data_IF_470875391742
#
_entry.id   IF_470875391742
#
_cell.length_a   1.000
_cell.length_b   1.000
_cell.length_c   1.000
_cell.angle_alpha   90.00
_cell.angle_beta   90.00
_cell.angle_gamma   90.00
#
_symmetry.space_group_name_H-M   'P 1'
#
loop_
_entity.id
_entity.type
_entity.pdbx_description
1 polymer ?
#
# COMPACT_ATOMS: atom_id res chain seq x y z
N UNK A 1 -18.90 2.76 -24.88
CA UNK A 1 -17.72 2.76 -23.52
C UNK A 1 -18.44 2.82 -22.87
N UNK A 2 -19.68 3.88 -22.45
CA UNK A 2 -20.33 4.16 -21.07
C UNK A 2 -20.95 3.76 -20.20
N UNK A 3 -21.96 2.65 -20.96
CA UNK A 3 -23.28 1.64 -20.94
C UNK A 3 -24.28 3.03 -20.29
N UNK A 4 -24.31 4.35 -21.07
CA UNK A 4 -25.55 4.75 -20.55
C UNK A 4 -25.16 6.03 -19.27
N UNK A 5 -23.72 6.04 -18.66
CA UNK A 5 -23.71 6.80 -18.17
C UNK A 5 -22.69 7.82 -19.11
N UNK A 6 -22.85 9.23 -18.09
CA UNK A 6 -22.59 10.33 -18.29
C UNK A 6 -20.70 10.04 -18.44
N UNK A 7 -20.32 10.22 -19.81
CA UNK A 7 -18.17 10.00 -19.58
C UNK A 7 -18.14 11.96 -20.08
N UNK A 8 -16.77 11.74 -19.07
CA UNK A 8 -15.88 12.75 -19.21
C UNK A 8 -14.91 13.05 -20.32
N UNK A 9 -15.45 13.49 -21.46
CA UNK A 9 -13.94 13.46 -22.25
C UNK A 9 -13.13 14.36 -22.29
N UNK A 10 -11.79 14.76 -21.92
CA UNK A 10 -11.50 15.98 -21.93
C UNK A 10 -10.62 16.35 -23.36
N UNK A 11 -10.74 15.60 -24.13
CA UNK A 11 -10.35 15.53 -25.59
C UNK A 11 -11.34 16.55 -26.31
N UNK A 12 -12.82 16.10 -25.90
CA UNK A 12 -13.47 16.82 -26.94
C UNK A 12 -13.91 17.96 -25.80
N UNK A 13 -14.55 17.88 -24.49
CA UNK A 13 -14.79 19.16 -23.78
C UNK A 13 -13.28 20.44 -23.70
N UNK A 14 -12.38 20.48 -23.86
CA UNK A 14 -10.77 21.08 -23.98
C UNK A 14 -10.91 20.76 -25.44
N UNK A 15 -11.60 20.79 -26.87
CA UNK A 15 -10.96 20.19 -27.87
C UNK A 15 -9.80 21.59 -28.35
N UNK A 16 -10.13 22.73 -28.38
CA UNK A 16 -8.90 23.99 -28.21
C UNK A 16 -8.09 23.56 -27.74
N UNK A 17 -7.19 22.58 -26.41
CA UNK A 17 -6.47 22.86 -25.71
C UNK A 17 -5.42 21.59 -26.92
N UNK A 18 -6.27 20.43 -26.87
CA UNK A 18 -5.60 19.55 -27.57
C UNK A 18 -5.38 19.48 -29.12
N UNK A 19 -6.33 20.10 -29.48
CA UNK A 19 -5.91 20.43 -31.35
C UNK A 19 -4.48 21.75 -31.44
N UNK A 20 -4.52 22.42 -30.47
CA UNK A 20 -3.64 23.67 -30.63
C UNK A 20 -2.39 23.11 -29.94
N UNK A 21 -2.30 22.48 -28.81
CA UNK A 21 -1.20 22.28 -27.78
C UNK A 21 -0.85 20.49 -27.49
N UNK A 22 -1.49 19.99 -28.00
CA UNK A 22 -1.74 18.31 -27.37
C UNK A 22 -1.51 18.30 -26.24
N UNK A 23 -2.15 19.23 -25.51
CA UNK A 23 -2.17 18.84 -23.98
C UNK A 23 -2.37 20.07 -23.04
N UNK A 24 -2.59 19.93 -21.92
CA UNK A 24 -2.19 20.68 -21.01
C UNK A 24 -0.69 21.63 -21.09
N UNK A 25 -0.95 22.27 -20.14
CA UNK A 25 0.61 22.97 -19.89
C UNK A 25 0.95 22.82 -18.52
N UNK A 26 -0.60 22.76 -17.55
CA UNK A 26 -0.12 22.39 -16.29
C UNK A 26 -1.39 21.34 -15.58
N UNK A 27 -0.95 20.09 -14.74
CA UNK A 27 -1.67 19.48 -14.30
C UNK A 27 -1.73 19.95 -12.92
N UNK A 28 -2.54 20.31 -12.16
CA UNK A 28 -2.48 20.15 -10.21
C UNK A 28 -3.65 19.22 -9.92
N UNK A 29 -3.62 18.24 -9.00
CA UNK A 29 -4.78 17.95 -8.13
C UNK A 29 -4.51 16.96 -7.28
N UNK A 30 -5.05 17.00 -6.19
CA UNK A 30 -5.31 16.34 -4.84
C UNK A 30 -6.50 15.25 -5.15
N UNK A 31 -5.91 14.04 -6.13
CA UNK A 31 -7.21 12.90 -6.35
C UNK A 31 -7.94 12.56 -5.00
N UNK A 32 -9.12 11.81 -5.00
CA UNK A 32 -9.66 11.66 -3.83
C UNK A 32 -8.61 10.03 -3.75
N UNK A 33 -9.16 9.74 -2.17
CA UNK A 33 -8.15 8.61 -1.89
C UNK A 33 -9.11 7.59 -1.59
N UNK A 34 -9.78 7.18 -2.77
CA UNK A 34 -10.80 5.96 -2.66
C UNK A 34 -9.91 4.74 -3.05
N UNK A 35 -9.96 3.97 -2.12
CA UNK A 35 -9.31 2.48 -2.09
C UNK A 35 -10.06 1.42 -2.74
N UNK A 36 -9.06 0.28 -3.23
CA UNK A 36 -8.80 -0.69 -4.38
C UNK A 36 -10.13 -1.44 -4.06
N UNK A 37 -10.64 -1.41 -2.94
CA UNK A 37 -11.83 -2.21 -2.59
C UNK A 37 -13.08 -2.12 -3.25
N UNK A 38 -12.97 -0.33 -3.27
CA UNK A 38 -14.31 0.58 -3.70
C UNK A 38 -14.50 1.04 -5.32
N UNK A 39 -13.37 0.02 -6.02
CA UNK A 39 -13.51 0.49 -7.24
C UNK A 39 -13.54 -1.03 -8.17
N UNK A 40 -13.68 -1.92 -7.39
CA UNK A 40 -13.70 -3.21 -7.87
C UNK A 40 -14.61 -3.57 -8.89
N UNK A 41 -15.59 -2.95 -9.61
CA UNK A 41 -16.29 -2.39 -10.77
C UNK A 41 -15.46 -2.22 -12.07
N UNK A 42 -14.45 -1.09 -11.59
CA UNK A 42 -13.57 -0.56 -12.59
C UNK A 42 -12.47 -1.43 -13.43
N UNK A 43 -11.88 -2.85 -12.42
CA UNK A 43 -10.51 -3.15 -12.36
C UNK A 43 -10.64 -3.71 -13.79
N UNK A 44 -11.48 -4.29 -14.64
CA UNK A 44 -11.07 -5.11 -15.76
C UNK A 44 -11.25 -4.31 -16.62
N UNK A 45 -11.62 -2.52 -16.80
CA UNK A 45 -11.60 -1.38 -17.74
C UNK A 45 -10.28 -0.43 -17.27
N UNK A 46 -10.05 -0.75 -15.71
CA UNK A 46 -8.72 0.04 -15.98
C UNK A 46 -7.52 -0.96 -16.35
N UNK A 47 -7.34 -2.15 -16.24
CA UNK A 47 -6.63 -3.24 -16.92
C UNK A 47 -6.17 -2.98 -18.33
N UNK A 48 -7.59 -2.65 -19.07
CA UNK A 48 -7.05 -2.37 -19.97
C UNK A 48 -6.60 -1.14 -20.28
N UNK A 49 -6.53 -0.25 -19.74
CA UNK A 49 -6.56 1.29 -20.38
C UNK A 49 -5.14 1.62 -19.34
N UNK A 50 -5.04 1.36 -18.63
CA UNK A 50 -3.64 2.01 -17.42
C UNK A 50 -2.66 0.93 -17.61
N UNK A 51 -1.20 1.31 -17.97
CA UNK A 51 -0.04 0.84 -18.00
C UNK A 51 0.01 0.36 -16.31
N UNK A 52 0.07 1.26 -15.49
CA UNK A 52 0.14 1.22 -14.32
C UNK A 52 -0.91 0.49 -13.20
N UNK A 53 -1.50 -0.55 -14.32
CA UNK A 53 -2.70 -1.18 -13.06
C UNK A 53 -1.82 -2.54 -12.55
N UNK A 54 -2.73 -2.37 -11.08
CA UNK A 54 -2.14 -3.71 -10.49
C UNK A 54 -3.85 -3.42 -10.03
N UNK A 55 -4.36 -5.00 -9.51
CA UNK A 55 -5.23 -5.14 -9.22
C UNK A 55 -5.50 -4.96 -7.91
N UNK A 56 -4.30 -4.65 -6.57
CA UNK A 56 -4.18 -3.93 -5.11
C UNK A 56 -4.03 -2.38 -5.16
N UNK A 57 -4.04 -1.64 -6.78
CA UNK A 57 -3.81 0.05 -6.35
C UNK A 57 -4.70 0.83 -6.19
N UNK A 58 -4.83 1.41 -5.24
CA UNK A 58 -5.81 2.64 -4.79
C UNK A 58 -5.77 3.69 -6.21
N UNK A 59 -7.23 4.23 -6.26
CA UNK A 59 -7.26 5.02 -7.09
C UNK A 59 -6.59 6.50 -8.28
N UNK A 60 -5.59 6.24 -6.73
CA UNK A 60 -4.91 7.57 -7.08
C UNK A 60 -3.91 7.09 -8.44
N UNK A 61 -3.51 6.27 -8.34
CA UNK A 61 -2.20 5.25 -9.37
C UNK A 61 -2.51 5.20 -10.87
N UNK A 62 -4.06 5.87 -11.19
CA UNK A 62 -4.29 5.93 -12.25
C UNK A 62 -4.61 7.26 -12.66
N UNK A 63 -4.51 8.08 -11.67
CA UNK A 63 -4.52 9.78 -11.80
C UNK A 63 -3.35 10.03 -12.11
N UNK A 64 -2.26 9.31 -11.78
CA UNK A 64 -0.97 9.89 -11.96
C UNK A 64 -0.61 9.54 -13.43
N UNK A 65 -1.17 8.63 -13.75
CA UNK A 65 -1.06 7.75 -15.51
C UNK A 65 -1.86 8.69 -16.27
N UNK A 66 -2.78 9.25 -15.82
CA UNK A 66 -3.99 9.57 -16.48
C UNK A 66 -3.42 11.29 -16.82
N UNK A 67 -3.02 11.59 -15.56
CA UNK A 67 -2.55 12.92 -15.45
C UNK A 67 -1.55 13.47 -16.41
N UNK A 68 -0.72 12.53 -16.75
CA UNK A 68 0.66 12.57 -17.21
C UNK A 68 0.21 12.97 -18.80
N UNK A 69 -0.65 11.80 -19.04
CA UNK A 69 -1.34 11.27 -20.43
C UNK A 69 -1.93 12.74 -21.12
N UNK A 70 -2.32 13.59 -20.21
CA UNK A 70 -2.99 14.66 -20.23
C UNK A 70 -2.64 16.23 -20.51
N UNK A 71 -1.40 16.08 -20.23
CA UNK A 71 0.05 17.41 -20.39
C UNK A 71 0.72 16.82 -22.06
N UNK A 72 1.04 18.35 -22.58
CA UNK A 72 1.24 18.53 -23.65
C UNK A 72 3.22 17.86 -23.14
N UNK A 73 3.72 17.93 -24.53
CA UNK A 73 5.54 18.01 -23.77
C UNK A 73 5.84 19.16 -23.23
N UNK A 74 6.68 19.17 -22.52
CA UNK A 74 7.20 19.87 -21.29
C UNK A 74 6.01 20.49 -20.29
N UNK A 75 5.05 20.05 -20.29
CA UNK A 75 3.97 20.75 -19.71
C UNK A 75 4.40 20.28 -17.64
N UNK A 76 3.66 20.58 -16.91
CA UNK A 76 4.36 20.30 -15.74
C UNK A 76 2.75 19.76 -14.58
N UNK A 77 3.20 18.46 -13.89
CA UNK A 77 2.62 17.97 -13.23
C UNK A 77 2.95 18.12 -11.70
N UNK A 78 1.95 18.60 -10.42
CA UNK A 78 2.31 18.08 -9.60
C UNK A 78 0.69 17.50 -8.78
N UNK A 79 1.11 16.45 -8.41
CA UNK A 79 -0.10 15.77 -7.48
C UNK A 79 0.20 15.59 -6.00
N UNK A 80 -0.59 16.18 -5.24
CA UNK A 80 -1.30 15.92 -3.47
C UNK A 80 -1.60 13.91 -3.46
N UNK A 81 -0.51 12.75 -3.40
CA UNK A 81 -1.39 11.93 -2.87
C UNK A 81 -0.67 10.96 -1.37
N UNK A 82 -1.36 9.85 -1.58
CA UNK A 82 -0.75 8.72 -0.71
C UNK A 82 0.79 8.38 -1.01
N UNK A 83 1.57 8.87 -0.49
CA UNK A 83 3.24 8.24 -0.04
C UNK A 83 3.50 6.44 -0.16
N UNK A 84 2.25 5.74 -0.02
CA UNK A 84 2.24 4.64 -0.14
C UNK A 84 2.99 3.59 -1.50
N UNK A 85 2.51 4.56 -2.54
CA UNK A 85 3.33 3.49 -3.85
C UNK A 85 4.84 4.10 -3.67
N UNK A 86 5.56 4.51 -3.23
CA UNK A 86 6.88 5.11 -2.92
C UNK A 86 7.68 3.04 -2.51
N UNK A 87 6.95 2.46 -1.39
CA UNK A 87 7.50 1.21 -1.01
C UNK A 87 6.55 -0.13 -1.15
N UNK A 88 4.92 0.31 -1.68
CA UNK A 88 4.01 -0.97 -1.81
C UNK A 88 4.12 -1.49 -2.84
N UNK A 89 3.93 -2.64 -3.20
CA UNK A 89 3.91 -3.47 -4.19
C UNK A 89 3.45 -3.25 -5.38
N UNK A 90 1.82 -2.56 -5.00
CA UNK A 90 1.17 -2.47 -6.57
C UNK A 90 1.85 -1.15 -6.79
N UNK A 91 2.84 -0.15 -6.29
CA UNK A 91 2.99 1.09 -6.68
C UNK A 91 4.65 0.63 -7.71
N UNK A 92 4.72 -0.74 -8.10
CA UNK A 92 5.94 -1.03 -9.09
C UNK A 92 5.98 -0.35 -10.38
N UNK A 93 4.77 -0.97 -11.05
CA UNK A 93 4.21 0.08 -12.33
C UNK A 93 4.73 1.46 -12.19
N UNK A 94 3.82 2.29 -11.36
CA UNK A 94 4.12 3.48 -11.42
C UNK A 94 4.80 4.14 -10.55
N UNK A 95 6.22 3.09 -10.08
CA UNK A 95 7.29 3.99 -9.62
C UNK A 95 8.38 3.47 -10.77
N UNK A 96 8.25 2.35 -11.43
CA UNK A 96 8.95 2.48 -13.39
C UNK A 96 8.36 3.58 -14.05
N UNK A 97 6.82 4.04 -14.64
CA UNK A 97 6.67 4.82 -15.36
C UNK A 97 6.44 6.34 -14.83
N UNK A 98 6.70 6.98 -13.66
CA UNK A 98 6.90 8.41 -13.48
C UNK A 98 8.39 9.36 -13.92
N UNK A 99 9.40 8.04 -13.25
CA UNK A 99 10.59 8.38 -13.92
C UNK A 99 11.30 8.26 -14.84
N UNK A 100 10.44 7.55 -16.00
CA UNK A 100 10.68 7.46 -17.44
C UNK A 100 9.77 8.86 -18.10
N UNK A 101 8.41 8.74 -18.08
CA UNK A 101 7.94 9.98 -18.52
C UNK A 101 8.13 11.44 -17.90
N UNK A 102 8.23 11.39 -16.79
CA UNK A 102 9.18 12.52 -16.56
C UNK A 102 10.17 12.86 -15.87
N UNK A 103 10.29 14.39 -16.19
CA UNK A 103 11.77 14.95 -15.48
C UNK A 103 11.27 15.44 -14.10
N UNK A 104 11.35 14.77 -12.80
CA UNK A 104 11.18 14.93 -11.83
C UNK A 104 12.06 16.24 -10.87
N UNK A 105 11.29 17.34 -10.22
CA UNK A 105 11.56 18.15 -9.90
C UNK A 105 11.76 18.18 -8.33
N UNK A 106 10.66 17.92 -7.86
CA UNK A 106 10.38 17.74 -6.32
C UNK A 106 9.64 16.56 -6.13
N UNK A 107 9.94 15.45 -4.71
CA UNK A 107 9.01 14.55 -3.71
C UNK A 107 9.30 15.21 -2.49
N UNK A 108 8.34 15.64 -2.00
CA UNK A 108 7.97 15.79 -0.63
C UNK A 108 7.34 14.60 0.11
N UNK A 109 7.63 14.46 1.04
CA UNK A 109 6.94 13.09 1.60
C UNK A 109 6.63 13.30 3.54
N UNK A 110 5.71 13.45 3.57
CA UNK A 110 5.06 14.34 4.58
C UNK A 110 5.00 13.13 6.06
N UNK A 111 5.52 11.81 5.57
CA UNK A 111 5.54 10.68 6.68
C UNK A 111 3.50 11.01 6.96
N UNK A 112 3.77 10.73 8.17
CA UNK A 112 3.05 10.69 9.44
C UNK A 112 2.33 12.32 9.63
N UNK A 113 2.88 13.37 8.96
CA UNK A 113 2.38 14.53 9.16
C UNK A 113 1.12 14.87 9.35
N UNK A 114 0.47 15.68 10.04
CA UNK A 114 -0.97 15.72 9.54
C UNK A 114 -1.70 16.76 8.73
N UNK A 115 -1.33 16.36 7.49
CA UNK A 115 -1.49 17.34 6.66
C UNK A 115 -2.82 17.27 6.18
N UNK A 116 -3.95 16.40 6.29
CA UNK A 116 -5.29 16.39 6.55
C UNK A 116 -5.73 16.23 7.62
N UNK A 117 -7.14 16.47 8.04
CA UNK A 117 -7.43 16.10 9.36
C UNK A 117 -8.44 14.69 8.92
N UNK A 118 -8.11 13.76 8.15
CA UNK A 118 -8.05 12.00 8.16
C UNK A 118 -6.63 11.73 8.33
N UNK A 119 -6.17 10.73 8.29
CA UNK A 119 -4.92 10.21 8.82
C UNK A 119 -5.13 9.64 6.93
N UNK A 120 -3.63 10.41 6.41
CA UNK A 120 -3.34 10.12 5.24
C UNK A 120 -1.74 10.35 5.40
N UNK A 121 -1.21 9.41 4.59
CA UNK A 121 0.29 9.45 4.24
C UNK A 121 0.17 10.22 3.09
N UNK A 122 0.52 11.56 3.35
CA UNK A 122 0.51 12.10 1.89
C UNK A 122 1.57 12.57 1.48
N UNK A 123 2.11 12.71 0.51
CA UNK A 123 3.09 13.11 -0.67
C UNK A 123 2.88 13.80 -1.57
N UNK A 124 3.70 14.92 -2.55
CA UNK A 124 3.55 15.84 -2.99
C UNK A 124 4.54 15.64 -4.36
N UNK A 125 4.40 14.76 -5.34
CA UNK A 125 5.55 14.64 -6.52
C UNK A 125 5.31 15.86 -7.72
N UNK A 126 6.12 16.35 -7.73
CA UNK A 126 5.97 17.78 -9.04
C UNK A 126 7.04 17.47 -10.21
N UNK A 127 7.06 17.47 -11.39
CA UNK A 127 8.09 17.32 -12.68
C UNK A 127 6.94 17.66 -13.90
N UNK A 128 8.13 17.73 -14.53
CA UNK A 128 8.01 18.22 -16.36
C UNK A 128 8.16 17.22 -17.57
N UNK A 129 6.42 16.98 -18.35
CA UNK A 129 6.73 15.76 -18.99
C UNK A 129 7.69 15.84 -20.36
N UNK A 130 8.88 15.43 -19.83
CA UNK A 130 10.20 15.13 -20.21
C UNK A 130 10.23 14.05 -20.04
N UNK A 131 11.25 12.53 -21.05
CA UNK A 131 11.91 12.00 -20.41
C UNK A 131 13.58 12.84 -19.59
N UNK A 132 13.39 12.17 -18.82
CA UNK A 132 14.54 12.85 -18.20
C UNK A 132 16.01 12.57 -18.46
N UNK A 133 17.05 13.90 -18.41
CA UNK A 133 18.00 13.48 -18.68
C UNK A 133 19.33 12.65 -18.11
N UNK A 134 20.18 11.99 -18.73
CA UNK A 134 20.90 10.88 -18.16
C UNK A 134 21.52 11.33 -16.38
N UNK A 135 21.76 12.59 -16.56
CA UNK A 135 21.97 13.65 -14.89
C UNK A 135 20.80 13.99 -14.78
N UNK A 136 19.70 13.98 -14.82
CA UNK A 136 18.57 14.56 -13.97
C UNK A 136 18.83 13.93 -12.59
N UNK A 137 18.57 15.17 -11.89
CA UNK A 137 18.58 14.96 -10.12
C UNK A 137 17.07 15.42 -9.58
N UNK A 138 16.38 15.70 -8.31
CA UNK A 138 15.06 15.59 -8.19
C UNK A 138 15.54 16.49 -6.63
N UNK A 139 14.98 17.66 -6.31
CA UNK A 139 15.01 17.36 -4.68
C UNK A 139 13.86 16.85 -4.00
N UNK A 140 14.17 16.10 -3.07
CA UNK A 140 13.37 15.11 -2.09
C UNK A 140 13.10 15.47 -0.94
N UNK A 141 12.43 15.81 -0.07
CA UNK A 141 12.20 15.94 1.76
C UNK A 141 11.55 15.08 1.99
N UNK A 142 11.49 14.36 3.36
CA UNK A 142 10.51 13.73 3.95
C UNK A 142 10.51 14.44 5.49
N UNK A 143 9.42 15.07 5.46
CA UNK A 143 8.84 16.06 6.74
C UNK A 143 8.90 15.85 8.15
N UNK A 144 9.79 16.73 8.95
CA UNK A 144 10.34 16.81 10.71
C UNK A 144 8.51 16.96 10.71
N UNK A 145 7.95 16.16 11.53
CA UNK A 145 6.01 16.28 12.23
C UNK A 145 6.35 17.90 13.10
N UNK A 146 7.55 17.74 13.35
CA UNK A 146 7.19 19.29 14.49
C UNK A 146 7.33 20.45 13.50
N UNK A 147 7.35 20.36 12.53
CA UNK A 147 7.73 22.01 11.60
C UNK A 147 6.33 22.38 10.84
N UNK A 148 5.74 24.00 11.38
CA UNK A 148 4.63 24.55 10.33
C UNK A 148 4.86 24.10 9.12
N UNK A 149 3.47 23.82 7.96
CA UNK A 149 3.39 23.88 6.89
C UNK A 149 3.53 25.20 6.04
N UNK A 150 3.40 26.81 7.01
CA UNK A 150 3.65 27.82 6.35
C UNK A 150 5.20 27.71 5.79
N UNK A 151 6.00 27.21 6.15
CA UNK A 151 7.86 27.12 5.77
C UNK A 151 7.75 26.55 4.66
N UNK A 152 6.93 25.57 4.18
CA UNK A 152 7.26 24.59 3.40
C UNK A 152 8.11 24.78 2.43
N UNK A 153 8.21 25.85 1.58
CA UNK A 153 8.70 25.97 0.58
C UNK A 153 10.49 26.52 1.10
N UNK A 154 10.42 27.67 1.97
CA UNK A 154 12.35 27.39 2.41
C UNK A 154 12.20 25.89 2.98
N UNK A 155 11.47 25.28 4.04
CA UNK A 155 12.40 24.50 4.71
C UNK A 155 12.78 23.26 3.63
N UNK A 156 11.69 22.98 2.19
CA UNK A 156 12.15 22.41 1.31
C UNK A 156 13.37 22.63 0.31
N UNK A 157 13.71 23.74 0.35
CA UNK A 157 14.82 24.63 -0.11
C UNK A 157 16.31 24.51 1.09
N UNK A 158 15.93 24.36 2.06
CA UNK A 158 17.49 24.57 2.69
C UNK A 158 17.56 22.83 3.35
N UNK A 159 16.40 21.91 3.36
CA UNK A 159 17.27 20.87 3.90
C UNK A 159 16.45 19.99 2.93
N UNK A 160 16.02 20.11 1.62
CA UNK A 160 15.52 19.07 0.86
C UNK A 160 16.92 18.34 0.38
N UNK A 161 17.63 17.44 -0.17
CA UNK A 161 18.21 16.66 -0.91
C UNK A 161 18.42 16.14 -1.81
N UNK A 162 19.51 16.53 -2.58
CA UNK A 162 19.42 16.27 -4.36
C UNK A 162 19.63 14.72 -4.58
N UNK A 163 18.64 13.78 -5.39
CA UNK A 163 18.90 12.16 -5.46
C UNK A 163 18.97 12.59 -6.87
N UNK A 164 19.93 11.77 -7.30
CA UNK A 164 19.48 11.24 -9.10
C UNK A 164 18.23 10.54 -9.47
N UNK A 165 18.10 11.27 -10.28
CA UNK A 165 16.48 10.52 -10.85
C UNK A 165 16.72 8.80 -11.53
N UNK A 166 17.86 8.74 -11.87
CA UNK A 166 18.86 7.13 -11.96
C UNK A 166 18.57 6.48 -10.88
N UNK A 167 18.48 6.79 -9.78
CA UNK A 167 18.63 6.05 -8.54
C UNK A 167 17.22 5.08 -7.95
N UNK A 168 15.81 5.95 -8.83
CA UNK A 168 14.65 5.60 -8.38
C UNK A 168 14.96 3.90 -9.25
N UNK A 169 14.20 2.84 -8.76
CA UNK A 169 14.11 1.83 -8.74
C UNK A 169 12.33 1.66 -8.91
N UNK A 170 11.56 0.51 -9.55
CA UNK A 170 10.32 0.08 -9.29
C UNK A 170 9.88 -1.03 -8.17
N UNK A 171 11.38 -1.66 -8.13
CA UNK A 171 11.07 -2.05 -6.51
C UNK A 171 10.73 -1.43 -5.09
N UNK A 172 11.41 0.30 -5.40
CA UNK A 172 10.73 0.55 -3.57
C UNK A 172 11.72 2.19 -3.71
N UNK A 173 11.52 3.29 -3.90
CA UNK A 173 12.34 4.67 -3.89
C UNK A 173 12.67 4.97 -2.35
N UNK A 174 14.07 4.92 -1.71
CA UNK A 174 14.58 5.17 -0.70
C UNK A 174 14.94 7.34 -0.85
N UNK A 175 14.32 7.53 -0.48
CA UNK A 175 14.62 9.05 -0.34
C UNK A 175 14.88 9.66 1.05
N UNK A 176 16.50 8.57 1.15
CA UNK A 176 17.31 9.38 2.40
C UNK A 176 18.65 9.73 1.87
N UNK A 177 19.48 10.02 2.88
CA UNK A 177 20.60 11.08 2.62
C UNK A 177 22.06 10.53 1.66
N UNK A 178 22.10 10.50 0.75
CA UNK A 178 23.60 9.82 0.29
C UNK A 178 24.25 9.08 1.04
N UNK A 179 24.23 9.25 2.52
CA UNK A 179 25.21 8.80 3.74
C UNK A 179 24.42 6.92 3.54
N UNK A 180 23.21 7.34 3.64
CA UNK A 180 22.08 6.16 4.08
C UNK A 180 22.19 5.71 3.27
N UNK A 181 22.15 6.21 1.88
CA UNK A 181 21.50 5.01 0.58
C UNK A 181 22.81 4.33 0.02
N UNK A 182 24.42 4.91 0.22
CA UNK A 182 25.49 4.08 0.19
C UNK A 182 25.52 3.15 1.33
N UNK A 183 24.88 3.55 2.49
CA UNK A 183 25.50 2.26 3.88
C UNK A 183 24.16 0.75 3.59
N UNK A 184 23.38 1.34 2.77
CA UNK A 184 22.25 0.48 2.24
C UNK A 184 22.48 -0.45 1.51
N UNK A 185 22.72 0.16 0.36
CA UNK A 185 23.89 -0.60 -0.80
C UNK A 185 25.08 -1.36 -0.69
N UNK A 186 25.41 -0.93 0.10
CA UNK A 186 26.90 -1.48 0.89
C UNK A 186 26.05 -3.06 1.62
N UNK A 187 25.37 -2.87 2.69
CA UNK A 187 24.73 -4.08 3.40
C UNK A 187 24.15 -5.09 2.09
N UNK A 188 23.22 -4.45 1.17
CA UNK A 188 22.78 -5.19 0.24
C UNK A 188 23.81 -5.85 -0.41
N UNK A 189 24.78 -5.46 -0.66
CA UNK A 189 26.13 -6.02 -1.75
C UNK A 189 26.88 -7.29 -0.69
N UNK A 190 26.78 -7.19 0.82
CA UNK A 190 27.88 -7.96 1.61
C UNK A 190 26.53 -9.12 2.30
N UNK A 191 24.84 -8.80 2.38
CA UNK A 191 23.96 -9.37 3.03
C UNK A 191 23.57 -10.13 2.35
N UNK A 192 22.48 -11.37 2.38
CA UNK A 192 22.15 -12.12 1.84
C UNK A 192 20.43 -11.33 2.41
N UNK A 193 19.26 -11.43 0.93
CA UNK A 193 18.36 -10.82 1.34
C UNK A 193 17.86 -11.68 2.36
N UNK A 194 16.40 -11.06 3.32
CA UNK A 194 16.00 -12.32 3.99
C UNK A 194 15.24 -13.40 3.55
N UNK A 195 14.47 -12.58 2.46
CA UNK A 195 13.40 -13.29 1.44
C UNK A 195 14.39 -15.04 0.63
N UNK A 196 15.57 -14.83 0.82
CA UNK A 196 16.37 -15.56 0.01
C UNK A 196 16.71 -16.67 1.34
N UNK A 197 17.45 -15.92 2.01
CA UNK A 197 18.00 -16.54 3.55
C UNK A 197 16.60 -17.46 4.09
N UNK A 198 15.80 -16.80 3.95
CA UNK A 198 14.39 -18.08 4.70
C UNK A 198 13.67 -19.05 3.68
N UNK A 199 14.06 -18.98 1.97
CA UNK A 199 13.40 -19.51 0.97
C UNK A 199 12.43 -19.46 0.55
N UNK A 200 11.73 -17.93 0.88
CA UNK A 200 10.33 -17.81 0.54
C UNK A 200 9.48 -18.07 1.70
N UNK A 201 9.80 -18.38 2.93
CA UNK A 201 9.00 -19.20 3.86
C UNK A 201 9.05 -17.78 4.71
N UNK A 202 7.93 -16.67 4.37
CA UNK A 202 7.61 -15.93 5.04
C UNK A 202 6.03 -15.44 4.92
N UNK A 203 5.41 -15.87 6.05
CA UNK A 203 4.08 -16.13 6.24
C UNK A 203 3.67 -14.92 7.19
N UNK A 204 2.48 -14.53 6.95
CA UNK A 204 1.53 -13.48 7.51
C UNK A 204 0.78 -14.30 8.56
N UNK A 205 0.58 -13.52 9.98
CA UNK A 205 0.23 -14.78 10.74
C UNK A 205 -1.07 -14.89 10.69
N UNK A 206 -1.89 -15.50 12.02
CA UNK A 206 -3.09 -16.42 11.48
C UNK A 206 -4.17 -14.93 11.28
N UNK A 207 -5.40 -15.18 10.59
CA UNK A 207 -5.94 -14.07 10.38
C UNK A 207 -7.29 -14.94 10.29
N UNK A 208 -8.05 -14.87 11.44
CA UNK A 208 -9.06 -15.40 11.77
C UNK A 208 -10.36 -15.13 11.07
N UNK A 209 -10.72 -13.69 10.60
CA UNK A 209 -11.70 -13.06 10.14
C UNK A 209 -12.69 -13.28 11.11
N UNK A 210 -12.88 -13.62 12.19
CA UNK A 210 -13.98 -13.36 12.90
C UNK A 210 -13.39 -14.05 14.62
N UNK A 211 -12.76 -12.87 15.23
CA UNK A 211 -11.82 -13.50 16.48
C UNK A 211 -13.06 -14.39 17.17
N UNK A 212 -14.13 -13.68 17.52
CA UNK A 212 -15.09 -13.79 18.62
C UNK A 212 -14.86 -15.66 18.64
N UNK A 213 -15.40 -16.25 17.00
CA UNK A 213 -15.38 -17.33 17.35
C UNK A 213 -13.72 -18.09 17.34
N UNK A 214 -13.08 -17.73 17.33
CA UNK A 214 -11.70 -18.70 16.99
C UNK A 214 -10.67 -18.25 18.57
N UNK A 215 -10.94 -17.24 19.21
CA UNK A 215 -10.16 -16.67 20.21
C UNK A 215 -11.08 -17.04 21.36
N UNK A 216 -10.10 -17.89 22.48
CA UNK A 216 -10.03 -18.18 23.45
C UNK A 216 -9.53 -17.95 25.03
N UNK A 217 -10.27 -17.54 25.78
CA UNK A 217 -9.58 -17.38 27.52
C UNK A 217 -9.24 -18.96 27.65
N UNK A 218 -8.78 -18.89 29.11
CA UNK A 218 -8.30 -20.19 29.78
C UNK A 218 -9.75 -20.83 30.21
N UNK A 219 -10.86 -20.01 30.21
CA UNK A 219 -11.83 -20.65 31.35
C UNK A 219 -12.81 -21.36 30.12
N UNK A 220 -12.91 -21.30 29.10
CA UNK A 220 -13.39 -21.31 27.37
C UNK A 220 -12.41 -22.72 27.18
N UNK A 221 -11.26 -22.53 27.13
CA UNK A 221 -10.39 -23.86 26.54
C UNK A 221 -10.77 -24.41 27.68
N UNK A 222 -10.78 -24.46 28.90
CA UNK A 222 -11.03 -25.67 29.82
C UNK A 222 -12.23 -26.22 29.73
N UNK A 223 -13.24 -25.75 29.45
CA UNK A 223 -14.37 -25.67 29.42
C UNK A 223 -14.73 -26.76 27.97
N UNK A 224 -14.16 -26.23 26.99
CA UNK A 224 -13.96 -27.14 25.45
C UNK A 224 -13.56 -28.68 25.79
N UNK A 225 -12.03 -28.59 26.66
CA UNK A 225 -11.59 -29.78 26.68
C UNK A 225 -12.12 -30.79 27.65
N UNK A 226 -12.92 -30.27 28.77
CA UNK A 226 -13.56 -30.68 29.65
C UNK A 226 -14.67 -31.39 29.18
N UNK A 227 -15.66 -31.29 27.89
CA UNK A 227 -17.07 -31.65 26.86
C UNK A 227 -15.81 -32.64 26.22
N UNK A 228 -14.88 -32.49 25.12
CA UNK A 228 -14.26 -33.60 24.46
C UNK A 228 -12.58 -33.18 24.57
N UNK A 229 -12.14 -34.15 24.88
CA UNK A 229 -10.94 -34.20 25.32
C UNK A 229 -9.84 -33.84 24.04
N UNK A 230 -10.39 -34.37 22.94
CA UNK A 230 -9.98 -34.60 21.84
C UNK A 230 -9.58 -32.65 21.13
N UNK A 231 -10.97 -31.72 21.98
CA UNK A 231 -10.76 -30.56 21.66
C UNK A 231 -9.01 -29.81 21.75
N UNK A 232 -8.29 -30.55 22.90
CA UNK A 232 -7.08 -30.36 23.23
C UNK A 232 -5.86 -30.17 22.07
N UNK A 233 -6.46 -30.84 21.06
CA UNK A 233 -5.22 -31.10 19.19
C UNK A 233 -5.86 -29.99 18.82
N UNK A 234 -6.49 -29.23 18.19
CA UNK A 234 -7.17 -27.96 18.25
C UNK A 234 -7.00 -26.60 18.60
N UNK A 235 -6.78 -26.32 19.87
CA UNK A 235 -6.87 -25.53 21.01
C UNK A 235 -5.22 -25.45 20.99
N UNK A 236 -4.62 -24.20 20.34
CA UNK A 236 -2.90 -23.87 20.45
C UNK A 236 -3.11 -22.69 21.42
N UNK A 237 -1.44 -21.98 21.95
CA UNK A 237 -1.54 -20.76 22.34
C UNK A 237 -1.66 -19.97 21.47
N UNK A 238 -1.98 -18.80 21.78
CA UNK A 238 -2.13 -17.89 20.81
C UNK A 238 -1.58 -16.41 21.51
N UNK A 239 -0.25 -16.61 20.56
CA UNK A 239 0.44 -14.54 21.16
C UNK A 239 -0.16 -13.63 19.75
N UNK A 240 0.12 -12.33 20.20
CA UNK A 240 -0.05 -11.49 19.49
C UNK A 240 1.68 -9.94 19.02
N UNK A 241 1.40 -9.88 18.04
CA UNK A 241 2.65 -9.25 17.83
C UNK A 241 3.20 -8.09 19.20
N UNK A 242 2.35 -7.29 19.73
CA UNK A 242 2.71 -6.68 21.03
C UNK A 242 2.87 -7.51 22.41
N UNK A 243 2.79 -8.62 22.42
CA UNK A 243 3.09 -9.75 23.37
C UNK A 243 4.47 -10.15 23.38
N UNK A 244 5.26 -10.08 21.72
CA UNK A 244 6.68 -10.23 21.79
C UNK A 244 7.44 -8.95 21.91
N UNK A 245 8.30 -9.25 22.52
CA UNK A 245 9.59 -8.24 22.90
C UNK A 245 10.74 -8.48 22.50
N UNK A 246 11.21 -7.98 22.72
CA UNK A 246 13.07 -8.50 22.55
C UNK A 246 13.68 -9.87 23.55
N UNK A 247 13.59 -10.86 22.62
CA UNK A 247 13.94 -11.94 23.25
C UNK A 247 12.94 -12.80 24.61
N UNK A 248 11.78 -12.07 24.33
CA UNK A 248 10.81 -12.77 25.30
C UNK A 248 9.50 -12.69 24.40
N UNK A 249 8.58 -13.83 24.57
CA UNK A 249 7.48 -13.73 24.17
C UNK A 249 6.68 -14.77 25.28
N UNK A 250 5.84 -13.91 25.64
CA UNK A 250 4.23 -13.79 26.99
C UNK A 250 3.24 -13.78 26.30
N UNK A 251 2.82 -15.37 25.81
CA UNK A 251 1.81 -15.37 24.97
C UNK A 251 0.34 -14.95 26.15
N UNK A 252 0.38 -14.81 27.54
CA UNK A 252 -0.74 -14.81 28.17
C UNK A 252 -1.48 -16.11 28.41
N UNK A 253 -2.50 -15.86 29.23
CA UNK A 253 -3.59 -16.92 28.92
C UNK A 253 -4.69 -16.81 27.70
N UNK A 254 -4.24 -16.69 26.29
CA UNK A 254 -4.77 -16.65 25.10
C UNK A 254 -4.92 -17.88 24.37
N UNK A 255 -5.82 -18.65 23.56
CA UNK A 255 -5.78 -19.72 23.21
C UNK A 255 -6.64 -19.20 21.64
N UNK A 256 -5.94 -20.26 20.65
CA UNK A 256 -6.70 -19.95 19.37
C UNK A 256 -7.31 -21.68 18.94
N UNK A 257 -8.93 -21.67 18.51
CA UNK A 257 -9.11 -23.02 17.28
C UNK A 257 -8.32 -22.89 16.56
N UNK A 258 -7.21 -23.65 15.95
CA UNK A 258 -6.62 -23.76 15.05
C UNK A 258 -7.38 -25.08 14.50
N UNK A 259 -7.80 -24.74 12.98
CA UNK A 259 -8.93 -25.75 12.19
C UNK A 259 -8.30 -25.17 10.57
N UNK A 260 -7.38 -26.10 10.29
CA UNK A 260 -6.13 -25.85 8.62
C UNK A 260 -7.24 -26.30 8.16
N UNK A 261 -7.05 -26.28 6.80
CA UNK A 261 -7.30 -27.04 5.53
C UNK A 261 -7.86 -28.81 5.61
N UNK A 262 -8.76 -29.57 5.65
CA UNK A 262 -9.18 -30.49 6.02
C UNK A 262 -9.36 -31.29 6.93
N UNK A 263 -9.36 -30.64 8.71
CA UNK A 263 -9.66 -31.33 9.36
C UNK A 263 -11.02 -31.83 9.80
N UNK A 264 -11.62 -32.61 9.94
CA UNK A 264 -12.97 -33.54 10.63
C UNK A 264 -13.24 -33.32 11.23
N UNK A 265 -13.85 -31.45 11.02
CA UNK A 265 -14.39 -31.19 12.19
C UNK A 265 -15.60 -32.35 12.98
N UNK A 266 -15.76 -33.06 12.54
CA UNK A 266 -16.77 -33.73 12.98
C UNK A 266 -16.56 -34.82 14.21
N UNK A 267 -15.38 -34.68 14.04
CA UNK A 267 -14.67 -36.11 15.00
C UNK A 267 -14.44 -35.10 16.27
N UNK A 268 -14.65 -33.68 16.60
CA UNK A 268 -14.52 -32.73 17.56
C UNK A 268 -15.49 -32.04 17.68
N UNK A 269 -16.89 -32.75 18.54
CA UNK A 269 -18.10 -32.37 18.61
C UNK A 269 -18.03 -30.82 19.44
N UNK A 270 -17.06 -30.70 20.61
CA UNK A 270 -17.28 -29.76 21.12
C UNK A 270 -16.52 -28.51 20.40
N UNK A 271 -15.67 -28.24 19.65
CA UNK A 271 -15.33 -27.73 18.86
C UNK A 271 -16.65 -27.14 17.92
N UNK A 272 -16.96 -28.18 17.34
CA UNK A 272 -17.81 -27.95 16.01
C UNK A 272 -19.03 -27.22 16.77
N UNK A 273 -19.67 -27.68 17.91
CA UNK A 273 -20.66 -26.69 18.46
C UNK A 273 -20.48 -25.61 18.76
N UNK A 274 -19.48 -25.12 19.35
CA UNK A 274 -18.64 -23.95 19.38
C UNK A 274 -19.21 -23.17 18.33
N UNK A 275 -18.27 -23.56 17.30
CA UNK A 275 -18.05 -22.46 16.12
C UNK A 275 -19.53 -22.63 15.36
N UNK A 276 -20.15 -23.31 15.50
CA UNK A 276 -21.79 -23.49 15.06
C UNK A 276 -22.67 -22.14 15.54
N UNK A 277 -22.14 -21.87 16.97
CA UNK A 277 -23.15 -20.57 17.53
C UNK A 277 -22.81 -19.56 16.59
N UNK A 278 -21.52 -19.49 15.77
CA UNK A 278 -20.96 -17.55 15.29
C UNK A 278 -21.16 -18.42 13.62
N UNK A 279 -22.29 -19.03 13.15
CA UNK A 279 -22.14 -19.84 11.64
C UNK A 279 -22.25 -18.59 10.83
N UNK A 280 -23.75 -17.44 11.14
CA UNK A 280 -24.08 -16.20 10.22
C UNK A 280 -23.13 -15.32 10.61
N UNK A 281 -21.83 -15.23 10.84
CA UNK A 281 -20.76 -14.78 10.80
C UNK A 281 -19.66 -15.60 10.31
N UNK A 282 -19.73 -16.44 10.25
CA UNK A 282 -18.76 -17.64 9.69
C UNK A 282 -18.55 -17.52 8.08
N UNK A 283 -20.02 -17.37 7.96
CA UNK A 283 -20.75 -17.76 6.51
C UNK A 283 -20.55 -16.27 5.51
N UNK A 284 -20.58 -15.52 6.04
CA UNK A 284 -20.99 -14.10 5.89
C UNK A 284 -19.19 -13.48 5.88
N UNK A 285 -18.28 -14.00 6.41
CA UNK A 285 -16.57 -13.96 5.85
C UNK A 285 -16.55 -14.37 4.49
N UNK A 286 -17.12 -15.93 4.53
CA UNK A 286 -16.66 -16.81 3.27
C UNK A 286 -17.15 -16.46 1.91
N UNK A 287 -18.51 -15.15 2.04
CA UNK A 287 -19.11 -13.61 0.91
C UNK A 287 -17.88 -13.19 0.83
N UNK A 288 -17.28 -12.77 1.43
CA UNK A 288 -16.15 -11.45 1.63
C UNK A 288 -14.62 -12.12 0.86
N UNK A 289 -14.72 -13.58 0.96
CA UNK A 289 -13.15 -13.69 0.61
C UNK A 289 -13.31 -14.02 -0.63
N UNK A 290 -14.40 -14.55 -1.50
CA UNK A 290 -14.24 -14.86 -2.89
C UNK A 290 -14.06 -13.86 -3.83
#
# INVERSE_FOLDING_TARGET
LTNGKEAFDFEIYFSEVFHQKSGFDVVIANPPYVRQEEIEEFKLLFQDLYDCYDGRADLYVYFYERSVKLLRAAGVLTLITSNKYHRAGYGNALRGFLPRELTLHRLIDFGDAPVFEAIAYASILSGTRNPPPKEASFVAYTWEQELSFECIRQTVADRGQEIPQSELKPDGWLLESAGVRRLLEKMRRCGKPLGEYVKGRIYAGIKTGLNEAFLLDSAMRAALIAEDPRSKELIKPFVKGKDADKWVCDGGSRFIIYTPHGVPINEYPAIKNHLAKFKAGLEKRALDQK
#
